data_IF_190891172582
#
_entry.id   IF_190891172582
#
_cell.length_a   1.000
_cell.length_b   1.000
_cell.length_c   1.000
_cell.angle_alpha   90.00
_cell.angle_beta   90.00
_cell.angle_gamma   90.00
#
_symmetry.space_group_name_H-M   'P 1'
#
loop_
_entity.id
_entity.type
_entity.pdbx_description
1 polymer ?
#
# COMPACT_ATOMS: atom_id res chain seq x y z
N UNK A 1 3.40 3.23 6.19
CA UNK A 1 3.99 4.92 6.73
C UNK A 1 3.95 5.66 7.38
N UNK A 2 4.49 5.58 8.40
CA UNK A 2 4.47 6.35 9.61
C UNK A 2 5.60 7.32 9.97
N UNK A 3 5.39 8.40 9.26
CA UNK A 3 7.17 8.91 9.33
C UNK A 3 6.76 10.68 9.61
N UNK A 4 7.89 10.78 10.88
CA UNK A 4 7.55 12.38 11.23
C UNK A 4 7.87 13.03 9.98
N UNK A 5 7.23 14.85 9.75
CA UNK A 5 7.33 15.68 9.08
C UNK A 5 6.00 15.47 7.97
N UNK A 6 5.32 14.34 8.18
CA UNK A 6 4.54 13.74 6.65
C UNK A 6 3.12 14.86 7.13
N UNK A 7 2.30 15.10 5.97
CA UNK A 7 1.35 16.34 5.55
C UNK A 7 0.49 15.52 5.82
N UNK A 8 -0.67 15.50 6.74
CA UNK A 8 -2.14 15.24 6.64
C UNK A 8 -3.26 16.11 6.55
N UNK A 9 -4.22 15.42 5.87
CA UNK A 9 -5.78 15.74 6.17
C UNK A 9 -6.80 14.79 7.51
N UNK A 10 -7.76 15.58 7.82
CA UNK A 10 -8.72 14.14 8.33
C UNK A 10 -8.62 13.25 7.57
N UNK A 11 -9.36 11.64 8.03
CA UNK A 11 -9.18 10.75 7.60
C UNK A 11 -11.21 10.16 7.87
N UNK A 12 -11.06 9.10 7.77
CA UNK A 12 -12.50 8.28 7.04
C UNK A 12 -13.28 8.24 8.63
N UNK A 13 -12.40 8.00 9.44
CA UNK A 13 -12.71 7.60 11.10
C UNK A 13 -13.30 8.69 12.09
N UNK A 14 -13.33 10.55 11.94
CA UNK A 14 -12.69 11.45 12.22
C UNK A 14 -13.97 11.53 12.85
N UNK A 15 -13.69 12.01 13.98
CA UNK A 15 -15.31 12.41 15.18
C UNK A 15 -15.05 13.58 16.21
N UNK A 16 -13.34 14.37 15.56
CA UNK A 16 -12.77 15.37 16.46
C UNK A 16 -13.32 16.52 16.13
N UNK A 17 -14.65 17.22 15.21
CA UNK A 17 -15.28 18.46 15.03
C UNK A 17 -14.51 18.95 14.41
N UNK A 18 -14.38 20.47 14.55
CA UNK A 18 -13.61 21.08 13.73
C UNK A 18 -12.24 21.56 14.22
N UNK A 19 -11.20 20.38 14.50
CA UNK A 19 -9.90 20.34 15.86
C UNK A 19 -9.10 20.97 14.72
N UNK A 20 -8.91 20.41 13.71
CA UNK A 20 -8.13 20.88 12.11
C UNK A 20 -8.36 21.86 11.66
N UNK A 21 -9.40 22.00 11.78
CA UNK A 21 -9.43 23.70 11.19
C UNK A 21 -10.79 24.11 10.02
N UNK A 22 -11.44 22.70 9.58
CA UNK A 22 -12.30 22.39 8.23
C UNK A 22 -11.37 21.09 7.51
N UNK A 23 -12.86 20.33 6.86
CA UNK A 23 -12.59 19.54 5.70
C UNK A 23 -11.04 19.97 5.27
N UNK A 24 -10.13 19.32 4.68
CA UNK A 24 -8.63 19.83 3.97
C UNK A 24 -8.23 20.69 4.66
N UNK A 25 -8.24 20.99 6.04
CA UNK A 25 -7.17 21.59 6.25
C UNK A 25 -6.33 21.27 6.79
N UNK A 26 -4.57 21.46 6.44
CA UNK A 26 -3.74 20.60 6.88
C UNK A 26 -2.67 20.89 8.17
N UNK A 27 -1.86 19.40 8.75
CA UNK A 27 -1.61 19.32 9.90
C UNK A 27 0.07 18.61 9.37
N UNK A 28 0.86 18.69 10.61
CA UNK A 28 1.87 17.82 10.46
C UNK A 28 2.08 16.97 11.45
N UNK A 29 2.33 15.68 10.84
CA UNK A 29 3.18 14.38 11.91
C UNK A 29 4.30 14.86 12.98
N UNK A 30 3.62 15.23 13.81
CA UNK A 30 5.31 15.67 15.05
C UNK A 30 5.58 14.42 16.07
N UNK A 31 4.87 13.79 16.00
CA UNK A 31 5.31 12.05 16.72
C UNK A 31 4.66 11.30 16.40
N UNK A 32 5.15 9.94 16.36
CA UNK A 32 4.00 8.71 16.46
C UNK A 32 4.50 8.06 18.17
N UNK A 33 2.77 7.36 18.13
CA UNK A 33 3.11 7.02 19.68
C UNK A 33 3.98 5.87 19.76
N UNK A 34 3.74 5.74 21.23
CA UNK A 34 4.36 4.17 21.53
C UNK A 34 3.75 3.54 22.84
N UNK A 35 4.12 2.42 22.96
CA UNK A 35 3.31 1.90 23.99
C UNK A 35 3.89 2.10 25.30
N UNK A 36 3.19 2.51 26.28
CA UNK A 36 3.10 2.48 27.31
C UNK A 36 3.59 4.47 27.96
N UNK A 37 3.29 5.52 26.42
CA UNK A 37 3.01 6.74 26.72
C UNK A 37 1.34 6.74 27.12
N UNK A 38 1.76 7.77 28.32
CA UNK A 38 0.19 8.19 28.64
C UNK A 38 -0.70 9.32 28.04
N UNK A 39 0.51 9.77 27.26
CA UNK A 39 0.49 11.52 26.02
C UNK A 39 -0.02 10.83 25.21
N UNK A 40 0.38 9.85 24.35
CA UNK A 40 0.56 9.66 22.73
C UNK A 40 0.89 8.34 22.99
N UNK A 41 -0.34 6.85 23.37
CA UNK A 41 -0.09 5.63 23.06
C UNK A 41 0.64 4.89 21.77
N UNK A 42 0.69 3.52 21.96
CA UNK A 42 0.46 2.92 20.68
C UNK A 42 -0.80 2.90 19.50
N UNK A 43 -0.35 3.07 18.42
CA UNK A 43 -1.17 3.25 17.42
C UNK A 43 -1.81 4.44 17.87
N UNK A 44 -1.45 5.73 18.09
CA UNK A 44 -1.58 7.06 17.74
C UNK A 44 -0.86 7.73 17.12
N UNK A 45 -0.75 8.77 16.59
CA UNK A 45 0.52 9.94 16.13
C UNK A 45 -0.26 11.48 16.93
N UNK A 46 0.83 11.91 17.14
CA UNK A 46 0.24 13.92 17.78
C UNK A 46 0.95 14.39 16.55
N UNK A 47 -0.26 15.55 16.09
CA UNK A 47 -0.21 16.37 14.94
C UNK A 47 -0.33 17.78 15.48
N UNK A 48 0.72 18.27 14.86
CA UNK A 48 0.41 20.16 14.80
C UNK A 48 -0.49 20.56 13.12
N UNK A 49 -1.87 20.86 13.87
CA UNK A 49 -2.57 21.45 12.74
C UNK A 49 -2.06 22.80 12.12
N UNK A 50 -1.93 23.62 10.98
CA UNK A 50 -1.13 24.58 10.70
C UNK A 50 -1.86 25.56 11.55
N UNK A 51 -3.54 25.78 12.39
CA UNK A 51 -3.89 26.53 12.87
C UNK A 51 -3.54 26.66 14.29
N UNK A 52 -1.96 25.91 14.03
CA UNK A 52 -1.56 25.82 15.48
C UNK A 52 -2.07 24.69 16.86
N UNK A 53 -3.57 24.36 16.69
CA UNK A 53 -3.53 23.07 17.42
C UNK A 53 -2.70 21.87 17.51
N UNK A 54 -2.14 21.38 18.78
CA UNK A 54 -1.26 20.04 18.72
C UNK A 54 -1.97 19.57 19.71
N UNK A 55 -2.37 18.21 19.32
CA UNK A 55 -2.84 17.01 19.99
C UNK A 55 -3.13 15.50 19.03
N UNK A 56 -3.12 14.34 19.57
CA UNK A 56 -3.13 13.58 19.65
C UNK A 56 -4.38 12.45 18.90
N UNK A 57 -3.96 11.61 17.58
CA UNK A 57 -5.32 11.29 16.77
C UNK A 57 -5.13 9.80 16.65
N UNK A 58 -5.75 8.79 16.14
CA UNK A 58 -5.90 7.00 16.31
C UNK A 58 -5.42 7.24 14.65
N UNK A 59 -4.53 5.82 14.73
CA UNK A 59 -4.22 5.05 13.18
C UNK A 59 -3.85 3.85 13.39
N UNK A 60 -5.19 3.17 14.31
CA UNK A 60 -5.29 2.03 14.49
C UNK A 60 -5.97 1.95 15.87
N UNK A 61 -5.76 2.72 17.10
CA UNK A 61 -6.34 2.48 18.06
C UNK A 61 -7.56 2.34 18.25
N UNK A 62 -8.36 1.34 18.56
CA UNK A 62 -9.30 1.09 18.54
C UNK A 62 -9.86 0.80 17.38
N UNK A 63 -9.15 0.36 16.50
CA UNK A 63 -9.22 0.25 14.83
C UNK A 63 -10.22 1.07 13.98
N UNK A 64 -9.26 2.44 14.55
CA UNK A 64 -10.08 3.86 13.86
C UNK A 64 -8.77 4.76 13.31
N UNK A 65 -8.77 5.47 12.18
CA UNK A 65 -8.12 5.98 11.67
C UNK A 65 -8.45 7.58 11.31
N UNK A 66 -8.18 8.17 12.19
CA UNK A 66 -8.84 9.81 11.67
C UNK A 66 -7.78 10.71 10.90
N UNK A 67 -7.07 10.22 10.25
CA UNK A 67 -5.93 10.80 9.21
C UNK A 67 -6.37 9.85 7.83
N UNK A 68 -6.03 10.80 7.02
CA UNK A 68 -5.20 10.78 5.77
C UNK A 68 -3.74 11.14 5.30
N UNK A 69 -2.94 10.82 4.57
CA UNK A 69 -1.67 10.96 4.69
C UNK A 69 -1.81 11.94 3.04
N UNK A 70 -1.39 13.03 3.40
CA UNK A 70 -1.66 14.53 1.97
C UNK A 70 -0.41 14.27 1.14
N UNK A 71 0.91 14.34 1.92
CA UNK A 71 2.26 14.20 1.57
C UNK A 71 3.43 13.91 1.90
N UNK A 72 3.90 13.23 1.60
CA UNK A 72 4.73 12.53 2.46
C UNK A 72 6.71 13.34 2.39
N UNK A 73 6.55 13.74 1.21
CA UNK A 73 8.11 14.85 0.59
C UNK A 73 8.58 15.48 2.03
N UNK A 74 8.41 16.12 2.59
CA UNK A 74 8.47 16.61 4.05
C UNK A 74 9.65 15.79 4.69
N UNK A 75 8.99 14.37 5.15
CA UNK A 75 9.60 12.85 5.84
C UNK A 75 10.48 12.22 4.74
N UNK A 76 10.95 13.34 3.46
CA UNK A 76 12.13 13.21 2.85
C UNK A 76 11.90 11.76 1.86
N UNK A 77 10.54 11.71 1.32
CA UNK A 77 9.85 10.31 0.55
C UNK A 77 10.32 10.92 -1.04
N UNK A 78 11.06 9.91 -1.74
CA UNK A 78 11.53 10.78 -3.20
C UNK A 78 11.88 8.99 -4.44
N UNK A 79 11.55 9.15 -5.76
CA UNK A 79 11.34 8.23 -6.68
C UNK A 79 12.56 9.06 -7.45
N UNK A 80 13.96 9.02 -7.13
CA UNK A 80 14.75 10.07 -8.02
C UNK A 80 14.94 9.47 -9.66
N UNK A 81 15.01 7.94 -9.71
CA UNK A 81 15.15 7.85 -11.34
C UNK A 81 13.46 8.22 -11.88
N UNK A 82 12.64 8.56 -11.53
CA UNK A 82 11.03 8.30 -11.78
C UNK A 82 10.59 10.10 -12.48
N UNK A 83 10.42 10.39 -13.16
CA UNK A 83 10.05 11.71 -13.99
C UNK A 83 8.38 12.23 -13.93
N UNK A 84 7.78 12.73 -13.65
CA UNK A 84 6.30 12.76 -13.43
C UNK A 84 6.48 13.10 -14.87
N UNK A 85 5.68 12.82 -15.77
CA UNK A 85 5.17 12.67 -17.32
C UNK A 85 4.50 14.27 -17.43
N UNK A 86 4.51 14.77 -16.59
CA UNK A 86 3.07 16.42 -16.58
C UNK A 86 4.05 17.60 -16.94
N UNK A 87 5.19 16.82 -15.44
CA UNK A 87 5.67 18.91 -15.24
C UNK A 87 6.79 18.66 -15.69
N UNK A 88 7.70 17.11 -15.62
CA UNK A 88 9.14 17.06 -16.67
C UNK A 88 10.04 17.66 -15.31
N UNK A 89 10.16 17.63 -14.44
CA UNK A 89 10.95 17.71 -13.19
C UNK A 89 11.94 17.12 -12.98
N UNK A 90 13.28 17.01 -13.43
CA UNK A 90 14.41 16.86 -13.45
C UNK A 90 14.70 15.72 -12.01
N UNK A 91 14.30 16.52 -11.11
CA UNK A 91 14.95 16.00 -10.03
C UNK A 91 13.95 14.80 -9.72
N UNK A 92 13.28 14.14 -9.72
CA UNK A 92 12.18 13.06 -9.95
C UNK A 92 11.26 13.42 -9.38
N UNK A 93 10.52 12.54 -8.75
CA UNK A 93 9.14 12.46 -7.67
C UNK A 93 9.34 12.73 -6.79
N UNK A 94 8.76 13.65 -5.78
CA UNK A 94 9.37 13.88 -4.48
C UNK A 94 7.73 13.89 -4.11
N UNK A 95 8.03 13.08 -2.89
CA UNK A 95 6.73 12.51 -2.32
C UNK A 95 6.04 10.91 -3.19
N UNK A 96 4.82 10.87 -2.90
CA UNK A 96 4.15 9.65 -3.67
C UNK A 96 4.02 9.76 -5.31
N UNK A 97 4.13 8.36 -5.73
CA UNK A 97 4.05 8.62 -6.94
C UNK A 97 3.24 7.94 -7.54
N UNK A 98 2.37 8.50 -9.09
CA UNK A 98 1.04 7.71 -9.34
C UNK A 98 1.70 7.40 -10.56
N UNK A 99 1.47 6.03 -10.63
CA UNK A 99 1.88 5.32 -12.31
C UNK A 99 0.44 5.30 -12.54
N UNK A 100 0.17 5.55 -14.22
CA UNK A 100 -0.97 4.93 -15.13
C UNK A 100 -0.65 3.40 -15.64
N UNK A 101 -1.62 2.76 -15.13
CA UNK A 101 -2.36 1.48 -15.75
C UNK A 101 -2.30 1.25 -17.00
N UNK A 102 -3.03 2.29 -17.73
CA UNK A 102 -3.37 2.48 -19.24
C UNK A 102 -2.26 2.57 -20.12
N UNK A 103 -1.23 3.44 -19.67
CA UNK A 103 -0.07 4.21 -20.84
C UNK A 103 1.17 3.41 -19.94
N UNK A 104 2.09 3.13 -21.61
CA UNK A 104 3.36 2.20 -21.12
C UNK A 104 4.10 3.64 -20.51
N UNK A 105 4.72 3.09 -18.94
CA UNK A 105 5.75 4.09 -18.77
C UNK A 105 5.39 5.64 -17.81
N UNK A 106 4.16 5.83 -17.93
CA UNK A 106 3.40 7.30 -17.65
C UNK A 106 3.54 7.45 -16.65
N UNK A 107 4.17 8.28 -15.51
CA UNK A 107 4.42 8.47 -13.86
C UNK A 107 3.54 9.88 -13.77
N UNK A 108 3.27 10.72 -12.85
CA UNK A 108 2.60 11.66 -12.01
C UNK A 108 3.07 11.92 -10.99
N UNK A 109 3.49 12.89 -10.75
CA UNK A 109 4.01 13.42 -8.88
C UNK A 109 2.32 13.75 -8.46
N UNK A 110 2.19 13.72 -6.97
CA UNK A 110 1.25 14.33 -6.95
C UNK A 110 0.51 15.09 -7.23
N UNK A 111 1.44 16.52 -7.21
CA UNK A 111 0.85 18.12 -7.97
C UNK A 111 0.06 17.56 -9.36
N UNK A 112 0.46 16.83 -9.98
CA UNK A 112 0.06 16.86 -11.15
C UNK A 112 -0.90 15.84 -11.08
N UNK A 113 -1.32 14.64 -10.32
CA UNK A 113 -2.39 13.91 -10.12
C UNK A 113 -3.71 14.71 -9.54
N UNK A 114 -3.55 14.99 -8.82
CA UNK A 114 -4.42 15.82 -8.14
C UNK A 114 -4.97 17.24 -8.83
N UNK A 115 -4.09 17.73 -9.69
CA UNK A 115 -4.09 18.66 -10.78
C UNK A 115 -5.16 18.28 -12.24
N UNK A 116 -5.30 17.37 -11.79
CA UNK A 116 -6.06 16.75 -13.07
C UNK A 116 -4.99 16.75 -14.91
N UNK A 117 -4.02 16.53 -14.51
CA UNK A 117 -3.20 15.97 -15.76
C UNK A 117 -3.52 14.88 -16.03
N UNK A 118 -3.05 14.35 -17.28
CA UNK A 118 -3.66 13.14 -18.20
C UNK A 118 -4.74 12.94 -17.91
N UNK A 119 -5.28 11.53 -18.89
CA UNK A 119 -6.64 11.61 -18.88
C UNK A 119 -6.93 11.28 -17.58
N UNK A 120 -8.75 11.19 -17.25
CA UNK A 120 -9.07 11.03 -15.84
C UNK A 120 -9.84 10.07 -15.51
N UNK A 121 -10.09 9.24 -17.03
CA UNK A 121 -10.72 8.00 -17.07
C UNK A 121 -9.72 6.74 -16.72
N UNK A 122 -7.99 7.02 -17.00
CA UNK A 122 -7.29 5.86 -16.99
C UNK A 122 -7.01 5.59 -15.61
N UNK A 123 -6.68 4.43 -14.95
CA UNK A 123 -6.74 3.77 -13.71
C UNK A 123 -5.17 4.13 -13.43
N UNK A 124 -5.03 4.72 -12.23
CA UNK A 124 -3.24 4.52 -11.58
C UNK A 124 -3.23 3.65 -10.45
N UNK A 125 -1.78 3.58 -10.56
CA UNK A 125 -1.56 3.02 -9.03
C UNK A 125 -0.98 3.99 -8.35
N UNK A 126 -0.83 3.85 -7.05
CA UNK A 126 -0.61 4.48 -6.06
C UNK A 126 0.86 3.92 -4.90
N UNK A 127 2.23 5.00 -5.26
CA UNK A 127 3.64 4.39 -4.61
C UNK A 127 3.69 5.19 -3.71
N UNK A 128 3.40 5.10 -2.28
CA UNK A 128 3.70 5.43 -1.24
C UNK A 128 4.95 5.85 -1.10
N UNK A 129 5.98 4.89 -1.07
CA UNK A 129 7.32 5.15 -1.20
C UNK A 129 7.98 4.02 -1.90
N UNK A 130 9.32 4.18 -2.21
CA UNK A 130 9.94 3.30 -3.80
C UNK A 130 9.67 1.74 -3.20
N UNK A 131 9.78 1.28 -2.05
CA UNK A 131 9.53 -0.17 -1.75
C UNK A 131 8.17 -0.46 -1.53
N UNK A 132 7.04 0.71 -1.58
CA UNK A 132 5.47 0.32 -1.85
C UNK A 132 5.21 -0.80 -2.79
N UNK A 133 4.48 -1.62 -2.33
CA UNK A 133 3.62 -2.18 -3.99
C UNK A 133 1.96 -0.96 -3.82
N UNK A 134 2.53 -0.98 -5.86
CA UNK A 134 1.39 0.02 -6.02
C UNK A 134 0.10 -0.34 -5.43
N UNK A 135 -0.98 0.14 -4.98
CA UNK A 135 -2.31 0.65 -4.87
C UNK A 135 -2.62 1.23 -5.64
N UNK A 136 -3.81 0.14 -6.42
CA UNK A 136 -4.60 0.49 -7.81
C UNK A 136 -5.84 1.09 -7.05
N UNK A 137 -5.82 2.57 -7.95
CA UNK A 137 -6.86 3.32 -7.48
C UNK A 137 -7.83 3.63 -8.64
N UNK A 138 -9.26 4.04 -8.28
CA UNK A 138 -9.89 4.25 -9.10
C UNK A 138 -10.01 5.30 -9.84
N UNK A 139 -10.80 5.33 -10.89
CA UNK A 139 -10.67 6.54 -11.98
C UNK A 139 -10.92 7.77 -11.62
N UNK A 140 -10.14 9.08 -11.48
CA UNK A 140 -10.04 10.08 -11.21
C UNK A 140 -11.29 10.06 -11.37
N UNK A 141 -12.12 10.98 -12.49
CA UNK A 141 -13.22 10.63 -12.99
C UNK A 141 -14.38 10.12 -12.35
N UNK A 142 -15.16 11.31 -11.60
CA UNK A 142 -16.37 11.24 -10.91
C UNK A 142 -15.47 10.91 -9.86
N UNK A 143 -14.91 10.88 -9.29
CA UNK A 143 -14.32 10.62 -7.90
C UNK A 143 -14.21 12.01 -7.10
N UNK A 144 -14.56 11.88 -5.77
CA UNK A 144 -14.37 13.19 -4.87
C UNK A 144 -13.53 13.97 -4.80
N UNK A 145 -13.40 15.40 -5.51
CA UNK A 145 -12.21 15.96 -5.55
C UNK A 145 -12.53 17.12 -4.03
N UNK A 146 -11.80 17.41 -3.24
CA UNK A 146 -11.68 18.49 -2.16
C UNK A 146 -10.61 19.66 -2.50
N UNK A 147 -10.53 20.45 -1.69
CA UNK A 147 -10.06 21.55 -1.74
C UNK A 147 -9.13 21.63 -0.17
N UNK A 148 -7.39 21.83 -0.11
CA UNK A 148 -6.93 21.72 0.79
C UNK A 148 -6.33 22.92 1.11
N UNK A 149 -6.08 23.38 2.75
CA UNK A 149 -5.90 24.80 3.11
C UNK A 149 -4.84 24.73 4.37
N UNK A 150 -4.10 25.48 4.66
CA UNK A 150 -3.35 25.95 5.53
C UNK A 150 -1.98 26.92 4.96
N UNK A 151 -0.58 26.28 5.40
CA UNK A 151 0.69 27.60 5.36
C UNK A 151 0.64 27.29 3.98
N UNK A 152 0.46 27.63 3.03
CA UNK A 152 0.57 27.13 1.60
C UNK A 152 0.82 29.13 1.37
N UNK A 153 1.57 29.37 -0.05
CA UNK A 153 1.60 30.29 -0.73
C UNK A 153 0.26 31.53 -0.61
N UNK A 154 0.70 32.67 0.23
CA UNK A 154 -0.37 34.09 0.77
C UNK A 154 -0.82 33.78 2.21
N UNK A 155 -1.06 32.20 2.74
CA UNK A 155 -1.32 32.54 3.63
C UNK A 155 -0.55 33.59 5.16
N UNK A 156 -1.79 33.89 5.75
CA UNK A 156 -0.91 34.56 7.48
C UNK A 156 -0.45 34.34 8.06
N UNK A 157 0.82 34.07 8.35
CA UNK A 157 1.13 33.30 9.80
C UNK A 157 1.78 34.11 10.37
N UNK A 158 1.90 33.78 11.85
CA UNK A 158 2.36 34.15 13.05
C UNK A 158 3.42 32.90 13.32
N UNK A 159 4.95 33.15 14.51
CA UNK A 159 5.26 32.18 15.09
C UNK A 159 4.37 31.50 15.85
N UNK A 160 5.35 30.20 15.37
CA UNK A 160 4.24 29.34 16.18
C UNK A 160 4.95 28.41 17.24
N UNK A 161 4.35 26.97 18.02
CA UNK A 161 4.90 26.54 18.98
C UNK A 161 6.51 25.92 19.30
N UNK A 162 6.98 25.48 17.83
CA UNK A 162 8.46 25.19 17.22
C UNK A 162 9.23 26.55 17.30
N UNK A 163 9.17 27.73 17.33
CA UNK A 163 10.40 28.98 16.73
C UNK A 163 10.87 29.09 17.94
N UNK A 164 12.27 28.90 17.03
CA UNK A 164 13.78 29.12 17.54
C UNK A 164 14.30 29.97 17.26
N UNK A 165 13.88 31.28 16.71
CA UNK A 165 14.42 32.04 15.47
C UNK A 165 14.26 33.92 15.79
N UNK A 166 14.55 33.84 17.72
CA UNK A 166 14.51 35.13 18.27
C UNK A 166 13.52 35.90 17.79
N UNK A 167 13.58 37.10 17.64
CA UNK A 167 12.74 38.32 17.18
C UNK A 167 12.81 38.52 15.65
N UNK A 168 12.92 37.42 14.90
CA UNK A 168 13.24 37.62 13.25
C UNK A 168 11.48 38.29 12.76
N UNK A 169 10.37 37.58 13.06
CA UNK A 169 9.58 38.16 13.01
C UNK A 169 8.75 39.91 13.20
N UNK A 170 9.79 40.04 14.14
CA UNK A 170 9.21 41.51 14.83
C UNK A 170 8.97 41.04 16.29
N UNK A 171 8.73 40.11 16.81
CA UNK A 171 8.18 40.00 18.29
C UNK A 171 6.83 39.36 18.08
N UNK A 172 6.39 38.52 19.36
CA UNK A 172 5.40 38.11 19.63
C UNK A 172 3.88 38.58 18.91
N UNK A 173 3.43 37.93 17.93
CA UNK A 173 1.83 38.63 17.13
C UNK A 173 2.10 38.73 16.31
N UNK A 174 3.70 39.43 15.50
CA UNK A 174 3.78 39.98 14.78
C UNK A 174 3.57 39.24 13.57
N UNK A 175 2.56 39.15 12.21
CA UNK A 175 2.67 38.44 11.12
C UNK A 175 3.24 38.78 10.10
N UNK A 176 3.36 37.49 9.36
CA UNK A 176 3.61 37.50 7.99
C UNK A 176 2.84 36.90 6.93
N UNK A 177 3.38 36.92 5.83
CA UNK A 177 2.97 36.48 4.31
C UNK A 177 4.13 34.99 3.87
N UNK A 178 3.55 33.81 3.65
CA UNK A 178 3.98 32.57 3.00
C UNK A 178 3.97 33.18 1.52
N UNK A 179 5.56 33.45 1.18
CA UNK A 179 5.36 33.75 -0.47
C UNK A 179 6.12 32.27 -1.28
N UNK A 180 6.69 31.15 -0.71
CA UNK A 180 7.13 30.45 -1.28
C UNK A 180 7.38 28.97 -0.35
N UNK A 181 7.10 27.65 -0.91
CA UNK A 181 6.99 26.46 -0.51
C UNK A 181 7.96 24.90 -0.85
N UNK A 182 9.07 24.89 -0.15
CA UNK A 182 10.02 24.50 -0.82
C UNK A 182 10.25 23.27 0.02
N UNK A 183 11.88 22.69 -0.62
CA UNK A 183 12.66 22.15 0.28
C UNK A 183 13.55 22.05 1.32
N UNK A 184 13.83 21.79 1.79
CA UNK A 184 15.18 22.01 2.86
C UNK A 184 16.36 21.51 2.46
N UNK A 185 16.96 22.07 1.56
CA UNK A 185 18.52 21.79 0.93
C UNK A 185 17.56 20.36 0.00
N UNK A 186 18.08 19.44 -0.12
CA UNK A 186 18.48 17.95 -0.71
C UNK A 186 18.03 16.70 0.49
N UNK A 187 17.72 17.49 1.36
CA UNK A 187 17.59 16.07 1.92
C UNK A 187 15.99 15.78 2.46
N UNK A 188 14.90 17.01 2.25
CA UNK A 188 13.32 16.62 2.29
C UNK A 188 12.51 17.84 1.13
N UNK A 189 11.67 17.50 0.91
CA UNK A 189 10.80 18.53 -0.26
C UNK A 189 9.45 19.12 0.76
N UNK A 190 9.37 20.35 0.41
CA UNK A 190 8.01 20.71 0.41
C UNK A 190 8.14 21.08 2.18
N UNK A 191 8.96 20.93 2.86
CA UNK A 191 9.16 20.84 4.49
C UNK A 191 9.86 22.25 5.00
N UNK A 192 9.76 23.22 4.25
CA UNK A 192 10.12 25.05 4.47
C UNK A 192 9.27 25.53 4.06
N UNK A 193 8.82 26.85 4.41
CA UNK A 193 8.23 28.12 3.72
C UNK A 193 9.29 29.40 4.05
N UNK A 194 8.94 29.94 2.77
CA UNK A 194 9.45 31.36 2.95
C UNK A 194 8.60 32.29 3.63
N UNK A 195 8.83 33.57 4.29
CA UNK A 195 7.51 34.05 4.56
C UNK A 195 8.42 36.18 4.81
N UNK A 196 7.59 36.53 4.16
CA UNK A 196 7.52 37.87 4.79
C UNK A 196 7.12 38.63 5.88
N UNK A 197 7.82 38.87 6.68
CA UNK A 197 7.00 39.43 8.02
C UNK A 197 6.57 40.98 7.96
N UNK A 198 5.75 41.41 8.28
CA UNK A 198 5.26 42.68 8.43
C UNK A 198 6.49 44.03 8.55
N UNK A 199 7.63 43.40 8.95
CA UNK A 199 8.93 44.08 9.55
C UNK A 199 9.49 44.35 8.00
N UNK A 200 8.75 43.69 7.19
CA UNK A 200 9.93 44.25 5.77
C UNK A 200 10.85 42.82 5.99
N UNK A 201 11.20 42.19 6.99
CA UNK A 201 12.02 40.55 7.24
C UNK A 201 11.61 39.95 6.83
N UNK A 202 12.35 39.17 5.96
CA UNK A 202 12.27 37.60 5.39
C UNK A 202 12.77 36.84 5.71
N UNK A 203 12.47 35.75 5.78
CA UNK A 203 12.90 34.44 6.04
C UNK A 203 12.34 32.71 5.76
N UNK A 204 13.64 31.81 5.97
CA UNK A 204 13.02 30.05 5.29
C UNK A 204 12.40 29.54 6.87
N UNK A 205 11.39 29.19 7.48
CA UNK A 205 10.77 28.61 8.51
C UNK A 205 10.52 26.98 8.15
N UNK A 206 10.74 25.82 9.45
CA UNK A 206 10.19 25.03 9.04
C UNK A 206 8.75 24.35 9.06
N UNK A 207 8.06 23.69 8.06
CA UNK A 207 6.61 23.44 8.17
C UNK A 207 7.15 22.15 8.00
N UNK A 208 7.17 20.50 8.72
CA UNK A 208 7.38 19.06 8.48
C UNK A 208 8.51 18.87 8.28
N UNK A 209 9.90 19.50 8.06
CA UNK A 209 11.32 19.56 8.44
C UNK A 209 11.83 18.35 9.75
N UNK A 210 11.90 17.52 9.93
CA UNK A 210 11.80 16.18 11.36
C UNK A 210 10.79 17.06 12.35
N UNK A 211 9.50 17.05 11.70
CA UNK A 211 8.50 17.01 12.08
C UNK A 211 7.91 18.61 12.69
N UNK A 212 8.70 19.36 12.66
CA UNK A 212 8.71 20.78 13.40
C UNK A 212 8.05 21.87 12.15
N UNK A 213 7.13 22.38 13.24
CA UNK A 213 6.43 23.62 12.61
C UNK A 213 6.48 24.92 13.24
N UNK A 214 7.27 25.62 12.91
CA UNK A 214 7.88 27.05 13.06
C UNK A 214 6.63 28.32 13.81
N UNK A 215 5.63 27.92 12.51
CA UNK A 215 4.58 28.70 12.40
C UNK A 215 3.36 28.15 12.42
N UNK A 216 2.64 29.01 13.00
CA UNK A 216 1.05 29.73 13.48
C UNK A 216 0.60 30.25 11.81
N UNK A 217 -0.40 29.29 11.17
CA UNK A 217 -1.72 29.92 10.20
C UNK A 217 -2.75 30.35 10.82
N UNK A 218 -3.02 31.68 10.85
CA UNK A 218 -3.88 33.10 10.85
C UNK A 218 -4.68 33.00 10.08
N UNK A 219 -4.94 32.88 8.83
CA UNK A 219 -5.67 33.12 7.90
C UNK A 219 -4.97 32.18 6.72
N UNK A 220 -5.64 30.75 6.71
CA UNK A 220 -5.22 29.75 5.72
C UNK A 220 -5.33 30.42 4.01
N UNK A 221 -4.60 29.78 3.48
CA UNK A 221 -4.18 29.69 1.62
C UNK A 221 -4.96 28.41 1.26
N UNK A 222 -5.42 28.26 0.11
CA UNK A 222 -5.60 27.47 -0.84
C UNK A 222 -4.31 26.99 -1.09
N UNK A 223 -3.96 25.59 -0.81
CA UNK A 223 -3.02 24.48 -1.27
C UNK A 223 -2.86 24.02 -2.83
N UNK A 224 -4.36 24.02 -3.01
CA UNK A 224 -4.74 23.36 -3.88
C UNK A 224 -6.12 22.54 -3.54
N UNK A 225 -6.04 21.01 -4.68
CA UNK A 225 -7.20 19.80 -4.51
C UNK A 225 -6.27 18.76 -4.76
N UNK A 226 -7.49 17.97 -4.06
CA UNK A 226 -7.11 16.43 -4.24
C UNK A 226 -8.46 15.89 -3.69
N UNK A 227 -7.70 14.21 -4.37
CA UNK A 227 -9.05 13.31 -4.40
C UNK A 227 -9.16 12.50 -2.90
N UNK A 228 -9.55 12.54 -2.18
CA UNK A 228 -9.93 11.80 -0.60
C UNK A 228 -9.70 10.65 -0.95
N UNK A 229 -10.26 9.82 -1.29
CA UNK A 229 -10.22 8.34 -1.67
C UNK A 229 -9.45 7.76 -2.04
N UNK A 230 -8.13 8.93 -2.69
CA UNK A 230 -7.15 8.21 -3.37
C UNK A 230 -5.88 8.68 -2.90
N UNK A 231 -5.87 8.88 -1.22
CA UNK A 231 -5.16 9.29 -0.41
C UNK A 231 -5.03 8.21 0.34
N UNK A 232 -3.80 7.64 1.53
CA UNK A 232 -3.52 6.83 2.02
C UNK A 232 -3.86 7.11 3.07
N UNK A 233 -4.79 6.41 3.57
CA UNK A 233 -5.76 6.48 5.49
C UNK A 233 -4.19 5.94 6.13
N UNK A 234 -3.41 6.51 6.95
CA UNK A 234 -2.51 6.79 7.86
C UNK A 234 -2.43 5.79 9.19
N UNK A 235 -1.18 5.06 8.97
CA UNK A 235 -1.37 4.04 9.95
C UNK A 235 -1.93 2.80 9.32
N UNK A 236 -2.87 2.97 8.87
CA UNK A 236 -3.20 1.58 8.12
C UNK A 236 -1.80 0.79 7.44
N UNK A 237 -1.65 -0.17 7.63
CA UNK A 237 -0.69 -1.33 7.44
C UNK A 237 -0.95 -2.04 6.40
N UNK A 238 -0.62 -1.39 5.00
CA UNK A 238 -1.12 -2.09 3.72
C UNK A 238 -0.22 -3.68 3.69
N UNK A 239 -0.45 -4.30 4.92
CA UNK A 239 -0.89 -5.87 4.94
C UNK A 239 -1.98 -6.06 4.64
N UNK A 240 -2.92 -5.03 4.64
CA UNK A 240 -4.33 -5.59 4.20
C UNK A 240 -4.71 -4.91 3.04
N UNK A 241 -3.97 -5.10 1.85
CA UNK A 241 -5.13 -5.54 0.83
C UNK A 241 -4.60 -6.91 -0.26
N UNK A 242 -4.22 -7.94 0.94
CA UNK A 242 -3.84 -9.16 0.52
C UNK A 242 -5.80 -9.69 0.84
N UNK A 243 -6.55 -8.90 0.90
CA UNK A 243 -7.90 -9.53 1.38
C UNK A 243 -9.03 -8.34 0.80
N UNK A 244 -8.72 -8.29 -0.21
CA UNK A 244 -10.20 -7.68 -0.73
C UNK A 244 -10.48 -8.30 -2.75
N UNK A 245 -11.08 -9.29 -2.68
CA UNK A 245 -10.93 -9.86 -4.01
C UNK A 245 -11.39 -8.99 -4.99
N UNK A 246 -10.58 -8.57 -5.84
CA UNK A 246 -10.88 -8.74 -7.29
C UNK A 246 -9.54 -8.66 -7.93
N UNK A 247 -9.55 -9.77 -8.82
CA UNK A 247 -8.50 -9.91 -9.58
C UNK A 247 -7.34 -9.11 -10.73
N UNK A 248 -6.61 -8.10 -10.35
CA UNK A 248 -5.59 -8.01 -11.16
C UNK A 248 -4.11 -7.63 -10.31
N UNK A 249 -3.43 -8.49 -11.29
CA UNK A 249 -1.75 -8.60 -10.82
C UNK A 249 -1.11 -7.99 -9.84
N UNK A 250 -0.95 -8.86 -8.51
CA UNK A 250 0.92 -8.06 -7.69
C UNK A 250 1.75 -7.45 -9.11
N UNK A 251 1.97 -6.71 -9.16
CA UNK A 251 3.53 -6.25 -9.97
C UNK A 251 4.73 -7.48 -9.23
N UNK A 252 4.66 -8.38 -9.90
CA UNK A 252 5.78 -9.59 -9.01
C UNK A 252 7.32 -9.22 -8.88
N UNK A 253 7.66 -8.47 -7.89
CA UNK A 253 9.16 -8.51 -8.04
C UNK A 253 9.72 -9.83 -8.02
N UNK A 254 10.16 -9.74 -8.93
CA UNK A 254 10.98 -10.95 -9.46
C UNK A 254 12.47 -11.13 -8.53
N UNK A 255 12.76 -12.29 -8.25
CA UNK A 255 14.04 -12.32 -7.65
C UNK A 255 15.00 -13.48 -7.80
N UNK A 256 16.11 -13.33 -7.83
CA UNK A 256 16.95 -14.58 -9.20
C UNK A 256 16.67 -15.96 -7.94
N UNK A 257 16.39 -17.06 -8.82
CA UNK A 257 15.97 -17.91 -8.38
C UNK A 257 14.57 -18.43 -8.37
N UNK A 258 14.02 -17.43 -8.88
CA UNK A 258 12.18 -17.55 -8.22
C UNK A 258 11.78 -18.59 -9.96
N UNK A 259 11.05 -19.03 -9.63
CA UNK A 259 10.15 -20.42 -10.54
C UNK A 259 8.99 -19.27 -11.10
N UNK A 260 9.61 -18.88 -12.90
CA UNK A 260 8.63 -18.62 -13.17
C UNK A 260 7.92 -19.02 -14.59
N UNK A 261 6.86 -18.63 -15.38
CA UNK A 261 6.37 -19.31 -16.36
C UNK A 261 5.69 -18.25 -17.30
N UNK A 262 5.85 -18.09 -18.75
CA UNK A 262 5.20 -17.26 -19.34
C UNK A 262 3.94 -17.76 -19.40
N UNK A 263 2.56 -16.77 -19.05
CA UNK A 263 1.31 -16.48 -19.30
C UNK A 263 0.87 -16.01 -20.40
N UNK A 264 1.22 -16.15 -21.25
CA UNK A 264 0.17 -15.22 -22.46
C UNK A 264 0.75 -15.88 -23.92
N UNK A 265 0.26 -15.70 -24.37
CA UNK A 265 0.18 -16.67 -26.19
C UNK A 265 1.39 -15.79 -26.51
N UNK A 266 1.27 -16.56 -28.05
CA UNK A 266 2.58 -16.87 -28.69
C UNK A 266 2.96 -15.53 -29.69
N UNK A 267 1.93 -15.11 -29.84
CA UNK A 267 1.69 -13.78 -30.98
C UNK A 267 1.39 -12.58 -29.52
N UNK A 268 1.23 -12.61 -28.14
CA UNK A 268 1.44 -11.62 -27.20
C UNK A 268 2.73 -11.52 -26.95
N UNK A 269 3.39 -12.50 -26.80
CA UNK A 269 5.24 -12.92 -26.26
C UNK A 269 6.02 -12.00 -27.34
N UNK A 270 5.41 -11.97 -28.77
CA UNK A 270 6.35 -11.32 -29.41
C UNK A 270 6.41 -9.95 -29.67
N UNK A 271 4.85 -9.51 -29.26
CA UNK A 271 4.81 -7.73 -28.89
C UNK A 271 5.88 -7.51 -27.96
N UNK A 272 5.21 -8.51 -26.79
CA UNK A 272 5.96 -7.90 -25.21
C UNK A 272 7.81 -7.65 -25.44
N UNK A 273 8.19 -8.34 -26.22
CA UNK A 273 9.16 -8.98 -26.47
C UNK A 273 10.31 -7.43 -27.61
N UNK A 274 9.18 -6.71 -27.70
CA UNK A 274 9.74 -5.77 -28.85
C UNK A 274 10.19 -4.73 -27.61
N UNK A 275 11.69 -4.26 -27.64
CA UNK A 275 12.54 -3.00 -26.98
C UNK A 275 13.03 -4.44 -25.48
N UNK A 276 12.42 -5.34 -25.21
CA UNK A 276 12.49 -6.59 -24.20
C UNK A 276 13.35 -7.62 -24.49
N UNK A 277 14.73 -7.47 -25.05
CA UNK A 277 15.25 -8.72 -25.36
C UNK A 277 15.17 -9.18 -26.41
N UNK A 278 14.09 -8.69 -27.32
CA UNK A 278 13.95 -9.13 -28.63
C UNK A 278 12.95 -10.23 -29.19
N UNK A 279 12.31 -10.69 -30.60
CA UNK A 279 12.03 -11.91 -31.15
C UNK A 279 12.98 -12.74 -31.30
N UNK A 280 12.48 -14.35 -30.54
CA UNK A 280 13.96 -15.44 -31.63
C UNK A 280 12.51 -16.02 -31.54
N UNK A 281 12.38 -16.83 -33.24
CA UNK A 281 11.30 -17.72 -33.26
C UNK A 281 11.31 -19.08 -32.13
N UNK A 282 12.79 -19.35 -31.63
CA UNK A 282 12.66 -20.68 -30.84
C UNK A 282 11.64 -20.17 -29.21
N UNK A 283 11.93 -18.53 -29.32
CA UNK A 283 10.92 -18.70 -27.79
C UNK A 283 9.81 -19.22 -27.75
N UNK A 284 8.97 -19.79 -28.86
CA UNK A 284 7.82 -20.22 -29.00
C UNK A 284 8.10 -21.70 -27.71
N UNK A 285 9.26 -21.92 -27.51
CA UNK A 285 9.37 -23.39 -27.16
C UNK A 285 9.05 -22.85 -25.05
N UNK A 286 9.39 -21.63 -24.85
CA UNK A 286 9.15 -21.18 -23.43
C UNK A 286 7.97 -20.54 -22.87
N UNK A 287 6.83 -20.47 -24.13
CA UNK A 287 5.23 -20.19 -23.61
C UNK A 287 4.99 -21.57 -22.99
N UNK A 288 4.33 -21.26 -21.53
CA UNK A 288 4.13 -22.92 -21.15
C UNK A 288 5.35 -23.63 -20.15
N UNK A 289 6.26 -23.32 -20.58
CA UNK A 289 7.32 -23.89 -19.95
C UNK A 289 7.85 -23.11 -18.74
N UNK A 290 8.19 -24.02 -17.30
CA UNK A 290 8.74 -23.07 -16.07
C UNK A 290 10.23 -23.00 -16.34
N UNK A 291 10.79 -22.06 -16.23
CA UNK A 291 11.93 -21.74 -16.02
C UNK A 291 12.30 -21.16 -14.77
N UNK A 292 13.70 -20.87 -14.23
CA UNK A 292 13.80 -19.99 -13.08
C UNK A 292 14.84 -18.88 -13.77
N UNK A 293 14.44 -17.74 -12.74
CA UNK A 293 15.11 -16.52 -13.29
C UNK A 293 16.39 -16.70 -12.58
N UNK A 294 17.60 -16.12 -13.69
CA UNK A 294 18.78 -16.43 -13.56
C UNK A 294 19.18 -15.03 -13.28
N UNK A 295 18.84 -13.63 -14.06
CA UNK A 295 19.32 -12.19 -13.43
C UNK A 295 17.66 -11.50 -13.82
N UNK A 296 17.93 -10.57 -12.89
CA UNK A 296 17.10 -9.10 -13.43
C UNK A 296 17.91 -8.11 -13.96
N UNK A 297 17.83 -7.54 -14.77
CA UNK A 297 18.40 -6.78 -15.46
C UNK A 297 18.19 -5.32 -15.49
N UNK A 298 19.09 -4.18 -15.42
CA UNK A 298 18.94 -3.04 -14.70
C UNK A 298 17.83 -2.19 -15.50
N UNK A 299 17.63 -2.65 -16.56
CA UNK A 299 15.85 -2.11 -17.38
C UNK A 299 14.72 -2.70 -16.63
N UNK A 300 15.22 -3.61 -15.70
CA UNK A 300 13.99 -4.59 -15.12
C UNK A 300 13.73 -5.58 -16.32
N UNK A 301 13.76 -6.09 -16.89
CA UNK A 301 13.62 -7.23 -18.02
C UNK A 301 14.53 -8.72 -16.54
N UNK A 302 13.44 -9.58 -17.10
CA UNK A 302 13.58 -10.88 -16.75
C UNK A 302 14.47 -12.15 -17.51
N UNK A 303 15.86 -11.83 -16.81
CA UNK A 303 16.28 -13.21 -17.80
C UNK A 303 16.44 -14.78 -16.87
N UNK A 304 15.32 -15.23 -17.62
CA UNK A 304 14.87 -16.81 -17.50
C UNK A 304 15.66 -18.10 -17.84
N UNK A 305 16.00 -18.67 -16.88
CA UNK A 305 16.61 -19.92 -17.87
C UNK A 305 15.91 -21.39 -17.91
N UNK A 306 15.92 -21.86 -18.92
CA UNK A 306 14.82 -23.11 -18.95
C UNK A 306 15.91 -24.47 -19.35
N UNK A 307 14.98 -25.32 -19.35
CA UNK A 307 15.85 -26.90 -19.56
C UNK A 307 17.01 -26.93 -21.24
N UNK A 308 18.14 -27.51 -20.83
CA UNK A 308 19.24 -27.44 -21.62
C UNK A 308 19.93 -25.86 -21.17
N UNK A 309 19.69 -25.47 -20.69
CA UNK A 309 20.48 -23.87 -20.70
C UNK A 309 20.25 -23.05 -21.48
N UNK A 310 19.01 -22.87 -21.98
CA UNK A 310 18.60 -21.72 -22.41
C UNK A 310 18.59 -21.02 -22.02
N UNK A 311 18.42 -19.37 -21.92
CA UNK A 311 18.46 -18.26 -21.33
C UNK A 311 17.54 -17.20 -22.39
N UNK A 312 16.31 -16.84 -22.10
CA UNK A 312 15.58 -15.43 -22.66
C UNK A 312 15.79 -14.72 -21.47
N UNK A 313 15.83 -13.05 -22.19
CA UNK A 313 15.20 -11.95 -21.32
C UNK A 313 14.05 -11.98 -22.20
N UNK A 314 12.90 -12.12 -21.17
CA UNK A 314 11.52 -11.75 -21.18
C UNK A 314 10.96 -10.09 -20.57
N UNK A 315 9.98 -9.63 -20.63
CA UNK A 315 9.38 -8.81 -20.72
C UNK A 315 8.73 -9.66 -18.89
N UNK A 316 8.38 -8.95 -18.14
CA UNK A 316 8.03 -8.67 -16.66
C UNK A 316 6.16 -9.28 -16.78
N UNK A 317 5.83 -8.61 -17.94
CA UNK A 317 4.44 -8.34 -17.67
C UNK A 317 4.12 -9.79 -18.78
N UNK A 318 4.98 -10.80 -19.37
CA UNK A 318 5.26 -12.00 -19.26
C UNK A 318 4.67 -12.95 -19.04
N UNK A 319 5.51 -12.92 -17.79
CA UNK A 319 5.50 -13.70 -17.03
C UNK A 319 4.60 -13.79 -15.61
N UNK A 320 4.54 -15.14 -14.73
CA UNK A 320 4.00 -15.30 -13.56
C UNK A 320 5.13 -16.15 -12.67
N UNK A 321 4.87 -15.56 -11.79
CA UNK A 321 5.55 -16.41 -10.62
C UNK A 321 5.06 -17.89 -9.95
N UNK A 322 5.85 -18.74 -10.24
CA UNK A 322 5.52 -20.12 -9.69
C UNK A 322 5.60 -20.00 -8.37
N UNK A 323 4.94 -20.41 -7.24
CA UNK A 323 5.23 -20.54 -6.18
C UNK A 323 5.79 -21.94 -5.98
N UNK A 324 7.00 -22.22 -5.22
CA UNK A 324 6.92 -23.74 -5.05
C UNK A 324 6.09 -24.30 -3.89
N UNK A 325 5.48 -25.04 -3.61
CA UNK A 325 4.76 -25.40 -2.71
C UNK A 325 5.69 -26.80 -2.49
N UNK A 326 5.60 -27.27 -0.96
CA UNK A 326 5.74 -28.16 -0.31
C UNK A 326 5.16 -29.32 0.47
N UNK A 327 5.56 -30.64 0.40
CA UNK A 327 4.26 -31.82 1.49
C UNK A 327 4.49 -30.95 2.58
N UNK A 328 3.33 -30.59 3.22
CA UNK A 328 2.95 -30.22 4.46
C UNK A 328 2.46 -28.65 4.47
N UNK A 329 2.37 -28.49 2.92
CA UNK A 329 2.00 -26.61 3.63
C UNK A 329 1.31 -26.56 3.34
N UNK A 330 0.44 -25.59 4.60
CA UNK A 330 -0.91 -24.86 4.37
C UNK A 330 -1.34 -24.39 2.95
N UNK A 331 -2.26 -24.21 3.08
CA UNK A 331 -2.76 -23.36 1.71
C UNK A 331 -4.26 -22.96 1.52
N UNK A 332 -4.91 -21.66 1.03
CA UNK A 332 -6.05 -21.45 1.39
C UNK A 332 -6.69 -22.21 -0.39
N UNK A 333 -7.60 -22.66 0.14
CA UNK A 333 -8.32 -22.43 -1.24
C UNK A 333 -8.87 -21.11 -2.05
N UNK A 334 -8.79 -20.99 -3.37
CA UNK A 334 -9.20 -19.86 -3.57
C UNK A 334 -10.99 -19.92 -3.79
N UNK A 335 -11.65 -18.30 -3.09
CA UNK A 335 -12.98 -18.21 -3.05
C UNK A 335 -13.72 -18.17 -4.28
N UNK A 336 -13.13 -17.34 -5.81
CA UNK A 336 -13.63 -17.84 -6.54
C UNK A 336 -14.10 -18.72 -7.78
N UNK A 337 -15.54 -19.57 -7.35
CA UNK A 337 -16.15 -20.21 -7.91
C UNK A 337 -15.69 -20.22 -9.97
N UNK A 338 -16.03 -19.53 -10.55
CA UNK A 338 -15.88 -18.90 -11.65
C UNK A 338 -14.23 -19.57 -12.25
N UNK A 339 -13.46 -18.81 -11.30
CA UNK A 339 -11.77 -19.06 -11.29
C UNK A 339 -11.38 -20.60 -11.47
N UNK A 340 -11.95 -20.70 -10.29
CA UNK A 340 -11.33 -22.46 -9.82
C UNK A 340 -11.88 -23.15 -10.61
N UNK A 341 -13.16 -23.04 -11.15
CA UNK A 341 -13.76 -24.11 -12.27
C UNK A 341 -13.23 -24.07 -13.52
N UNK A 342 -12.61 -23.04 -13.72
CA UNK A 342 -11.68 -22.43 -15.31
C UNK A 342 -10.46 -23.18 -15.37
N UNK A 343 -9.64 -22.97 -13.90
CA UNK A 343 -8.45 -23.79 -13.80
C UNK A 343 -8.04 -24.82 -13.39
N UNK A 344 -9.33 -25.79 -13.05
CA UNK A 344 -9.18 -27.13 -12.79
C UNK A 344 -9.54 -27.71 -14.03
N UNK A 345 -10.15 -27.47 -14.98
CA UNK A 345 -9.94 -28.18 -16.42
C UNK A 345 -8.56 -28.83 -16.79
N UNK A 346 -8.70 -30.05 -16.59
CA UNK A 346 -7.30 -30.65 -17.27
C UNK A 346 -6.54 -30.58 -16.18
N UNK A 347 -6.81 -30.79 -15.13
CA UNK A 347 -5.84 -30.34 -13.82
C UNK A 347 -6.68 -31.32 -12.45
N UNK A 348 -7.56 -32.10 -12.67
CA UNK A 348 -8.53 -33.41 -11.63
C UNK A 348 -9.97 -32.88 -12.04
N UNK A 349 -10.39 -31.86 -12.73
CA UNK A 349 -11.77 -31.76 -13.07
C UNK A 349 -12.50 -30.86 -12.21
N UNK A 350 -13.29 -30.18 -12.68
CA UNK A 350 -14.30 -29.38 -11.35
C UNK A 350 -15.31 -30.70 -11.28
N UNK A 351 -15.52 -31.06 -9.89
CA UNK A 351 -16.98 -31.09 -9.39
C UNK A 351 -17.33 -30.47 -8.69
N UNK A 352 -18.89 -30.48 -8.49
CA UNK A 352 -19.47 -29.75 -7.67
C UNK A 352 -19.69 -29.44 -6.07
N UNK A 353 -19.19 -31.01 -5.58
CA UNK A 353 -18.61 -31.26 -4.35
C UNK A 353 -17.85 -29.90 -4.00
N UNK A 354 -16.79 -29.72 -5.34
CA UNK A 354 -15.71 -28.39 -4.43
C UNK A 354 -16.44 -26.89 -4.34
N UNK A 355 -17.41 -26.63 -4.57
CA UNK A 355 -18.03 -25.46 -3.40
C UNK A 355 -17.91 -25.51 -1.90
N UNK A 356 -18.03 -26.75 -1.40
CA UNK A 356 -17.38 -26.39 0.09
C UNK A 356 -15.80 -26.48 0.29
N UNK A 357 -15.08 -26.23 -0.61
CA UNK A 357 -13.83 -26.06 0.20
C UNK A 357 -13.12 -24.55 -0.34
N UNK A 358 -13.72 -23.83 -0.73
CA UNK A 358 -13.79 -22.94 -1.89
C UNK A 358 -13.18 -21.67 -0.24
N UNK A 359 -12.62 -20.97 -0.60
CA UNK A 359 -11.99 -20.25 0.84
C UNK A 359 -11.02 -20.48 1.86
N UNK A 360 -11.29 -21.99 1.62
CA UNK A 360 -11.01 -22.62 3.39
C UNK A 360 -9.57 -22.76 3.42
N UNK A 361 -8.93 -23.26 4.39
CA UNK A 361 -7.61 -23.89 4.40
C UNK A 361 -7.59 -25.22 4.10
N UNK A 362 -6.68 -25.87 4.05
CA UNK A 362 -6.54 -27.00 3.48
C UNK A 362 -4.83 -27.38 3.77
N UNK A 363 -4.42 -28.87 3.77
CA UNK A 363 -2.87 -28.92 4.00
C UNK A 363 -2.37 -29.44 2.76
N UNK A 364 -1.46 -29.02 2.04
CA UNK A 364 -0.71 -30.08 1.04
C UNK A 364 -0.41 -31.42 1.35
N UNK A 365 -0.85 -32.84 1.07
CA UNK A 365 -0.25 -34.24 0.98
C UNK A 365 0.51 -34.52 0.55
N UNK A 366 0.21 -33.89 -1.33
CA UNK A 366 1.26 -34.32 -2.03
C UNK A 366 1.30 -33.53 -2.92
N UNK A 367 2.33 -33.90 -4.03
CA UNK A 367 2.52 -32.61 -5.28
C UNK A 367 3.04 -34.18 -6.46
N UNK A 368 1.99 -34.04 -7.38
CA UNK A 368 1.77 -34.52 -8.62
C UNK A 368 2.99 -34.25 -9.36
N UNK A 369 3.50 -35.21 -10.32
CA UNK A 369 4.79 -34.59 -11.24
C UNK A 369 4.58 -33.74 -12.18
N UNK A 370 3.09 -33.45 -12.38
CA UNK A 370 2.19 -32.27 -13.35
C UNK A 370 2.07 -30.96 -12.52
N UNK A 371 2.92 -31.00 -11.37
CA UNK A 371 2.41 -29.76 -10.44
C UNK A 371 1.17 -29.72 -9.31
N UNK A 372 0.26 -30.52 -9.44
CA UNK A 372 -1.19 -30.41 -9.09
C UNK A 372 -0.96 -30.79 -7.68
N UNK A 373 -1.60 -30.30 -7.34
CA UNK A 373 -1.81 -30.47 -5.62
C UNK A 373 -3.04 -31.31 -5.32
N UNK A 374 -2.42 -32.19 -3.93
CA UNK A 374 -3.11 -33.06 -3.30
C UNK A 374 -3.60 -32.75 -1.81
N UNK A 375 -4.62 -31.79 -1.42
CA UNK A 375 -4.70 -31.08 -0.61
C UNK A 375 -5.97 -31.42 0.28
N UNK A 376 -5.58 -31.58 1.37
CA UNK A 376 -7.27 -32.34 2.70
C UNK A 376 -7.76 -30.67 3.06
N UNK A 377 -8.54 -30.80 2.77
CA UNK A 377 -9.27 -29.72 3.94
C UNK A 377 -10.69 -30.54 4.42
N UNK A 378 -11.29 -29.84 5.53
CA UNK A 378 -11.96 -30.60 5.96
C UNK A 378 -11.99 -32.04 6.45
N UNK A 379 -11.10 -32.84 6.47
CA UNK A 379 -11.03 -34.26 6.44
C UNK A 379 -11.32 -34.96 5.11
N UNK A 380 -11.60 -33.94 3.39
CA UNK A 380 -11.66 -34.90 2.27
C UNK A 380 -10.36 -34.32 1.93
N UNK A 381 -9.89 -35.47 1.06
CA UNK A 381 -9.01 -34.64 0.07
C UNK A 381 -9.21 -34.45 -1.86
N UNK A 382 -8.74 -33.40 -2.17
CA UNK A 382 -8.98 -33.30 -3.49
C UNK A 382 -7.67 -33.22 -4.18
N UNK A 383 -7.40 -32.72 -5.82
CA UNK A 383 -6.24 -32.63 -6.40
C UNK A 383 -7.22 -31.42 -7.21
N UNK A 384 -5.86 -30.00 -6.72
CA UNK A 384 -6.02 -29.21 -7.15
C UNK A 384 -5.04 -28.26 -7.54
N UNK A 385 -5.52 -27.50 -8.69
CA UNK A 385 -4.36 -27.00 -9.95
C UNK A 385 -4.03 -25.93 -8.31
N UNK A 386 -2.13 -25.77 -8.73
CA UNK A 386 -1.42 -24.79 -7.91
C UNK A 386 -1.75 -23.56 -8.15
N UNK A 387 -2.44 -22.93 -8.74
CA UNK A 387 -3.20 -21.63 -8.94
C UNK A 387 -4.19 -21.42 -8.23
N UNK A 388 -4.89 -22.27 -8.07
CA UNK A 388 -6.04 -22.59 -7.36
C UNK A 388 -6.14 -22.37 -5.76
N UNK A 389 -4.89 -21.93 -5.54
CA UNK A 389 -4.76 -22.10 -3.87
C UNK A 389 -3.37 -21.06 -3.90
N UNK A 390 -3.47 -20.71 -2.35
CA UNK A 390 -2.46 -20.04 -1.84
C UNK A 390 -1.49 -20.20 -0.69
N UNK A 391 -0.39 -20.42 -0.47
CA UNK A 391 0.41 -20.78 0.77
C UNK A 391 0.08 -19.93 2.03
N UNK A 392 -0.22 -20.48 3.14
CA UNK A 392 -0.65 -19.71 4.10
C UNK A 392 0.51 -19.65 4.86
N UNK A 393 0.78 -18.29 5.54
CA UNK A 393 1.76 -18.07 6.22
C UNK A 393 1.53 -17.57 7.30
N UNK A 394 0.47 -17.81 7.91
CA UNK A 394 0.55 -17.82 9.59
C UNK A 394 1.21 -18.85 10.29
N UNK A 395 0.79 -18.15 11.70
CA UNK A 395 2.18 -18.91 12.99
C UNK A 395 0.88 -20.41 13.11
N UNK A 396 1.81 -21.32 13.46
CA UNK A 396 1.15 -22.67 13.83
C UNK A 396 0.40 -22.90 15.37
N UNK A 397 0.38 -21.68 15.89
CA UNK A 397 -0.49 -21.25 16.44
C UNK A 397 -2.48 -20.51 15.87
N UNK A 398 -2.18 -19.68 14.99
CA UNK A 398 -3.40 -19.55 14.16
C UNK A 398 -4.13 -21.15 13.69
N UNK A 399 -3.29 -21.79 13.25
CA UNK A 399 -3.60 -22.89 12.84
C UNK A 399 -4.32 -23.79 13.86
N UNK A 400 -3.31 -23.99 15.31
CA UNK A 400 -4.36 -24.82 16.18
C UNK A 400 -5.67 -24.22 16.33
N UNK A 401 -5.69 -23.09 16.45
CA UNK A 401 -7.15 -22.16 17.31
C UNK A 401 -8.26 -22.31 15.78
N UNK A 402 -7.79 -22.11 14.66
CA UNK A 402 -8.74 -22.39 13.69
C UNK A 402 -9.31 -23.70 13.60
N UNK A 403 -8.73 -24.50 13.77
CA UNK A 403 -8.46 -26.39 13.50
C UNK A 403 -9.15 -26.59 14.70
N UNK A 404 -9.45 -26.22 16.15
CA UNK A 404 -9.93 -26.78 16.54
C UNK A 404 -11.57 -26.18 17.08
N UNK A 405 -11.77 -25.28 15.87
CA UNK A 405 -13.08 -24.62 16.15
C UNK A 405 -14.72 -25.58 15.31
N UNK A 406 -14.24 -26.66 14.87
CA UNK A 406 -15.05 -27.81 14.59
C UNK A 406 -14.59 -28.92 14.81
N UNK A 407 -15.32 -29.34 16.17
CA UNK A 407 -15.99 -30.54 17.06
C UNK A 407 -16.23 -31.81 16.02
N UNK A 408 -15.80 -33.06 15.96
CA UNK A 408 -15.77 -33.67 15.18
C UNK A 408 -17.54 -34.19 15.52
N UNK A 409 -18.31 -34.39 15.01
CA UNK A 409 -20.15 -34.57 15.61
C UNK A 409 -19.41 -36.67 15.16
N UNK A 410 -19.21 -37.35 16.32
CA UNK A 410 -19.35 -38.85 16.29
C UNK A 410 -19.88 -38.77 17.63
N UNK A 411 -20.78 -38.86 18.16
CA UNK A 411 -21.90 -39.19 19.26
C UNK A 411 -21.79 -40.78 18.99
N UNK A 412 -21.40 -41.45 20.45
CA UNK A 412 -21.65 -42.72 20.27
C UNK A 412 -22.45 -42.97 22.09
N UNK A 413 -23.79 -43.53 21.93
CA UNK A 413 -24.45 -43.63 22.95
C UNK A 413 -23.43 -44.35 24.23
N UNK A 414 -24.88 -43.97 25.19
CA UNK A 414 -24.87 -44.41 27.07
C UNK A 414 -23.59 -44.11 27.34
N UNK A 415 -23.26 -43.77 28.79
CA UNK A 415 -24.39 -44.19 29.85
C UNK A 415 -24.47 -43.40 30.98
N UNK A 416 -25.19 -44.00 32.15
CA UNK A 416 -26.08 -42.67 33.01
C UNK A 416 -25.47 -42.16 34.33
N UNK A 417 -26.07 -41.71 35.03
CA UNK A 417 -25.95 -41.29 36.89
C UNK A 417 -25.28 -40.27 37.23
N UNK A 418 -25.27 -39.61 38.32
CA UNK A 418 -25.22 -39.04 39.88
C UNK A 418 -23.94 -38.32 39.52
N UNK A 419 -24.20 -37.16 40.61
CA UNK A 419 -24.67 -36.58 41.47
C UNK A 419 -24.35 -34.90 41.43
N UNK A 420 -25.29 -34.20 41.82
CA UNK A 420 -25.85 -32.94 42.70
C UNK A 420 -24.21 -32.12 43.53
N UNK A 421 -24.06 -30.87 43.43
CA UNK A 421 -23.90 -30.34 44.61
C UNK A 421 -22.49 -28.89 43.53
N UNK A 422 -22.26 -27.71 44.22
CA UNK A 422 -22.53 -26.74 45.21
C UNK A 422 -22.32 -25.52 44.64
N UNK A 423 -23.02 -24.62 45.12
CA UNK A 423 -23.28 -23.09 44.83
C UNK A 423 -22.30 -21.93 45.85
N UNK A 424 -21.84 -21.18 45.27
CA UNK A 424 -21.84 -19.52 45.41
C UNK A 424 -20.45 -19.43 45.90
N UNK A 425 -19.58 -18.29 45.98
CA UNK A 425 -19.40 -17.06 46.83
C UNK A 425 -17.76 -16.23 45.93
N UNK A 426 -18.01 -15.24 45.80
CA UNK A 426 -18.58 -13.92 46.47
C UNK A 426 -17.25 -12.67 45.44
N UNK A 427 -17.97 -11.44 45.68
CA UNK A 427 -17.66 -10.33 45.30
C UNK A 427 -16.20 -9.86 44.60
#
# INVERSE_FOLDING_TARGET
MLSVGCRVVRGPDWVWGEQDGGEGHCGTLFQVGRPGSKQSPDKTVVVIWDTGRETNYRVGYNNAYDLRLLDNAPAGVKHPNIICDSCKRSQGIVGMRFKCCSCFDFDLCFHCYMSDKHDLNHIFQRFDTPHSVGVELTARKGSTKLNYYGTFIGAKVVRGSHWEWNDQDGGEGKTGRVLDVRGWDNETGRSVVNVTWTSGFSNIYRMGHKGRVDLTCVEPALGGTYYCDHLPVLGRDMEVYENRGEGVSSHLTFSVGDKVKVVVDVDTLRRLQEGHGGWNPRMVECVGATGQVHRVTDRGDIRVCYDGNMRWTLNPAALAKLHSFSVNDVVMVDYDVIRVKHLQKGHGEWIDPMVSILGKLGKVTKIYSDGDLRVTVDGQTWTLNPLSVQLWAGSTAELENIMESHPSSTAQDADSTSTSRLAKLIT
#
